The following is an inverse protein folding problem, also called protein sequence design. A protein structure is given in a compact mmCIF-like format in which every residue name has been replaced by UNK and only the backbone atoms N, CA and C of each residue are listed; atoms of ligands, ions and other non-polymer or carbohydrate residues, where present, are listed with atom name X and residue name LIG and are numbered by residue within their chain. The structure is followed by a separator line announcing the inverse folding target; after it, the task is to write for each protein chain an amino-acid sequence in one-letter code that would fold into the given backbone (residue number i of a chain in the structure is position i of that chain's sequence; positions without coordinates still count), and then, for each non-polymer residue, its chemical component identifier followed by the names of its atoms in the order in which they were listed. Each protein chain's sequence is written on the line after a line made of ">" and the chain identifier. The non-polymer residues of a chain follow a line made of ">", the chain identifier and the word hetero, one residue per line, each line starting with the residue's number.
data_IF_670006478004
#
_entry.id   IF_670006478004
#
_cell.length_a   1.000
_cell.length_b   1.000
_cell.length_c   1.000
_cell.angle_alpha   90.00
_cell.angle_beta   90.00
_cell.angle_gamma   90.00
#
_symmetry.space_group_name_H-M   'P 1'
#
loop_
_entity.id
_entity.type
_entity.pdbx_description
1 polymer ?
#
# COMPACT_ATOMS: atom_id res chain seq x y z
N UNK A 1 32.24 -42.54 32.78
CA UNK A 1 30.77 -42.03 33.17
C UNK A 1 30.36 -42.54 34.14
N UNK A 2 29.75 -42.23 35.41
CA UNK A 2 28.80 -42.97 36.05
C UNK A 2 27.53 -42.50 35.87
N UNK A 3 26.34 -43.45 36.42
CA UNK A 3 25.21 -42.99 36.04
C UNK A 3 24.53 -41.69 36.46
N UNK A 4 25.10 -41.00 37.55
CA UNK A 4 24.09 -39.82 38.23
C UNK A 4 25.24 -38.80 36.77
N UNK A 5 26.63 -38.89 36.60
CA UNK A 5 27.25 -38.34 35.11
C UNK A 5 25.99 -37.99 33.95
N UNK A 6 26.10 -39.16 33.55
CA UNK A 6 25.17 -39.36 32.66
C UNK A 6 23.62 -38.24 32.33
N UNK A 7 23.05 -38.54 33.91
CA UNK A 7 21.62 -38.36 34.18
C UNK A 7 21.94 -36.67 34.29
N UNK A 8 23.03 -36.41 34.55
CA UNK A 8 23.13 -34.76 34.72
C UNK A 8 23.32 -34.51 32.76
N UNK A 9 24.34 -34.74 32.38
CA UNK A 9 24.36 -34.19 31.31
C UNK A 9 23.34 -34.42 29.95
N UNK A 10 22.70 -35.70 30.04
CA UNK A 10 21.08 -35.50 29.51
C UNK A 10 20.37 -34.38 30.13
N UNK A 11 20.48 -34.36 31.04
CA UNK A 11 19.74 -32.84 31.59
C UNK A 11 19.86 -31.55 30.89
N UNK A 12 21.30 -31.18 30.99
CA UNK A 12 22.03 -30.19 30.60
C UNK A 12 21.69 -30.07 28.68
N UNK A 13 21.80 -30.97 28.59
CA UNK A 13 21.33 -31.74 26.79
C UNK A 13 20.02 -31.27 26.36
N UNK A 14 19.02 -31.88 27.74
CA UNK A 14 17.41 -31.40 27.10
C UNK A 14 17.44 -29.98 27.42
N UNK A 15 17.83 -29.00 28.23
CA UNK A 15 17.51 -27.50 28.46
C UNK A 15 18.64 -26.85 27.15
N UNK A 16 19.45 -27.34 27.17
CA UNK A 16 20.02 -26.54 26.30
C UNK A 16 19.43 -26.81 24.43
N UNK A 17 18.30 -28.02 23.75
CA UNK A 17 17.99 -28.39 22.93
C UNK A 17 16.67 -27.68 23.26
N UNK A 18 15.88 -27.50 23.98
CA UNK A 18 14.67 -26.83 24.36
C UNK A 18 14.98 -25.40 24.74
N UNK A 19 15.87 -24.74 25.06
CA UNK A 19 16.24 -23.57 24.59
C UNK A 19 16.29 -23.11 22.76
N UNK A 20 17.08 -24.01 22.24
CA UNK A 20 17.44 -23.26 20.84
C UNK A 20 16.48 -24.02 20.26
N UNK A 21 15.30 -24.74 20.16
CA UNK A 21 14.44 -24.93 19.45
C UNK A 21 13.43 -24.10 19.86
N UNK A 22 12.97 -23.66 21.10
CA UNK A 22 12.29 -22.34 21.36
C UNK A 22 12.47 -21.43 20.47
N UNK A 23 14.17 -20.92 20.79
CA UNK A 23 14.59 -19.55 19.82
C UNK A 23 14.67 -19.83 18.69
N UNK A 24 14.71 -20.88 17.66
CA UNK A 24 14.19 -21.04 16.05
C UNK A 24 12.72 -20.66 15.92
N UNK A 25 12.38 -21.52 16.84
CA UNK A 25 10.39 -21.01 17.04
C UNK A 25 10.19 -19.94 16.70
N UNK A 26 10.71 -18.92 17.94
CA UNK A 26 10.22 -17.41 17.91
C UNK A 26 10.81 -16.66 16.62
N UNK A 27 12.33 -17.25 16.45
CA UNK A 27 13.00 -16.23 14.79
C UNK A 27 12.02 -16.77 14.04
N UNK A 28 11.90 -17.80 13.62
CA UNK A 28 10.90 -18.36 12.67
C UNK A 28 9.74 -17.02 12.06
N UNK A 29 8.85 -17.28 13.54
CA UNK A 29 7.46 -16.60 13.66
C UNK A 29 7.71 -14.95 13.30
N UNK A 30 8.87 -14.64 14.29
CA UNK A 30 9.14 -13.21 13.87
C UNK A 30 9.63 -12.62 12.50
N UNK A 31 10.44 -13.95 11.72
CA UNK A 31 10.16 -13.40 10.26
C UNK A 31 9.27 -13.89 9.56
N UNK A 32 8.35 -14.38 9.57
CA UNK A 32 6.56 -14.59 9.06
C UNK A 32 6.35 -12.98 9.54
N UNK A 33 5.97 -13.16 10.60
CA UNK A 33 5.50 -12.04 11.40
C UNK A 33 5.73 -10.74 10.35
N UNK A 34 7.09 -10.84 10.81
CA UNK A 34 7.62 -9.41 10.07
C UNK A 34 7.12 -9.47 7.98
N UNK A 35 7.26 -10.52 8.25
CA UNK A 35 7.35 -10.58 6.17
C UNK A 35 5.42 -10.33 6.06
N UNK A 36 4.73 -11.30 6.49
CA UNK A 36 3.48 -10.83 6.38
C UNK A 36 2.84 -9.27 6.42
N UNK A 37 3.38 -8.74 7.77
CA UNK A 37 3.34 -7.31 7.98
C UNK A 37 3.42 -6.18 6.72
N UNK A 38 5.05 -7.00 6.56
CA UNK A 38 5.76 -5.90 5.62
C UNK A 38 4.41 -5.78 4.05
N UNK A 39 4.43 -6.50 3.66
CA UNK A 39 3.75 -6.85 2.44
C UNK A 39 2.50 -6.22 2.48
N UNK A 40 1.61 -6.81 3.45
CA UNK A 40 0.21 -6.22 4.35
C UNK A 40 0.21 -5.01 4.01
N UNK A 41 1.19 -3.72 4.81
CA UNK A 41 1.83 -2.74 4.79
C UNK A 41 2.05 -2.72 3.51
N UNK A 42 2.66 -3.17 2.75
CA UNK A 42 3.28 -2.10 0.95
C UNK A 42 1.82 -2.41 -0.01
N UNK A 43 1.40 -3.58 0.05
CA UNK A 43 -0.08 -3.95 -0.69
C UNK A 43 -1.10 -2.58 -0.50
N UNK A 44 -1.77 -2.25 1.27
CA UNK A 44 -2.71 -1.02 1.21
C UNK A 44 -1.93 0.16 0.45
N UNK A 45 -1.15 0.36 0.76
CA UNK A 45 -0.23 1.68 0.31
C UNK A 45 -0.46 2.06 -0.39
N UNK A 46 0.51 0.82 -1.76
CA UNK A 46 -0.34 0.93 -2.96
C UNK A 46 -1.54 0.42 -3.74
N UNK A 47 -2.28 -0.05 -3.20
CA UNK A 47 -4.04 0.57 -3.38
C UNK A 47 -4.57 1.84 -3.40
N UNK A 48 -4.49 2.12 -1.62
CA UNK A 48 -4.66 3.49 -1.41
C UNK A 48 -3.92 5.12 -2.65
N UNK A 49 -2.65 4.84 -3.23
CA UNK A 49 -1.87 5.64 -3.82
C UNK A 49 -2.65 5.38 -5.51
N UNK A 50 -3.13 3.87 -5.85
CA UNK A 50 -3.21 3.69 -7.04
C UNK A 50 -4.70 4.38 -7.03
N UNK A 51 -5.51 4.28 -6.05
CA UNK A 51 -7.19 5.23 -5.62
C UNK A 51 -7.19 6.32 -5.88
N UNK A 52 -6.29 6.78 -5.13
CA UNK A 52 -6.36 8.29 -4.96
C UNK A 52 -6.28 9.28 -6.57
N UNK A 53 -4.46 8.41 -6.92
CA UNK A 53 -4.02 9.08 -8.08
C UNK A 53 -5.31 8.61 -9.31
N UNK A 54 -6.24 7.66 -9.26
CA UNK A 54 -6.98 7.55 -10.01
C UNK A 54 -8.40 8.26 -10.23
N UNK A 55 -8.59 8.26 -8.95
CA UNK A 55 -9.81 9.33 -8.45
C UNK A 55 -9.31 11.00 -9.19
N UNK A 56 -8.63 11.12 -8.59
CA UNK A 56 -8.10 12.65 -9.17
C UNK A 56 -7.40 12.68 -10.82
N UNK A 57 -7.27 12.05 -11.40
CA UNK A 57 -7.11 11.83 -12.61
C UNK A 57 -8.38 11.86 -13.26
N UNK A 58 -9.14 10.93 -13.04
CA UNK A 58 -10.93 10.81 -13.59
C UNK A 58 -11.81 11.83 -13.51
N UNK A 59 -11.41 12.58 -12.21
CA UNK A 59 -12.15 13.85 -12.28
C UNK A 59 -11.86 14.97 -12.78
N UNK A 60 -10.30 15.07 -13.06
CA UNK A 60 -9.80 16.31 -13.87
C UNK A 60 -9.92 16.07 -15.13
N UNK A 61 -10.02 14.82 -15.72
CA UNK A 61 -10.06 14.14 -17.02
C UNK A 61 -11.74 14.33 -17.64
N UNK A 62 -12.76 13.85 -16.21
CA UNK A 62 -14.17 14.52 -16.67
C UNK A 62 -14.29 15.91 -16.62
N UNK A 63 -13.69 16.75 -16.06
CA UNK A 63 -14.04 18.08 -16.36
C UNK A 63 -13.34 18.37 -17.65
N UNK A 64 -12.50 17.98 -18.42
CA UNK A 64 -12.12 18.47 -19.58
C UNK A 64 -13.23 18.06 -20.49
N UNK A 65 -13.59 16.74 -20.44
CA UNK A 65 -14.81 16.44 -21.33
C UNK A 65 -15.87 17.02 -21.63
N UNK A 66 -16.35 17.19 -19.91
CA UNK A 66 -18.38 18.13 -20.04
C UNK A 66 -17.53 19.39 -20.43
N UNK A 67 -16.55 19.87 -20.94
CA UNK A 67 -15.83 21.21 -21.17
C UNK A 67 -15.61 21.41 -22.24
N UNK A 68 -15.28 20.29 -23.07
CA UNK A 68 -15.51 20.02 -25.00
C UNK A 68 -16.85 20.35 -24.79
N UNK A 69 -17.80 19.45 -24.41
CA UNK A 69 -18.86 19.21 -24.18
C UNK A 69 -19.68 20.95 -24.81
N UNK A 70 -19.18 21.47 -23.48
CA UNK A 70 -19.96 22.96 -23.36
C UNK A 70 -19.78 23.40 -24.41
N UNK A 71 -17.96 23.80 -25.01
CA UNK A 71 -17.49 24.21 -26.12
C UNK A 71 -18.49 23.98 -27.10
N UNK A 72 -18.74 23.11 -27.46
CA UNK A 72 -19.41 22.23 -29.00
C UNK A 72 -20.78 22.53 -28.21
N UNK A 73 -21.47 22.78 -27.58
CA UNK A 73 -22.54 23.55 -27.54
C UNK A 73 -22.77 24.58 -27.55
N UNK A 74 -21.57 25.94 -28.11
CA UNK A 74 -21.59 27.35 -27.58
C UNK A 74 -21.68 28.00 -26.66
N UNK A 75 -21.25 27.65 -25.79
CA UNK A 75 -21.47 27.99 -24.11
C UNK A 75 -20.01 28.76 -23.98
N UNK A 76 -19.90 29.72 -23.72
CA UNK A 76 -19.25 31.39 -23.08
C UNK A 76 -17.83 30.57 -22.49
N UNK A 77 -16.67 30.44 -22.39
CA UNK A 77 -15.62 30.34 -21.57
C UNK A 77 -15.86 30.39 -20.47
N UNK A 78 -16.22 31.60 -20.17
CA UNK A 78 -16.60 32.02 -18.73
C UNK A 78 -17.48 31.31 -18.17
N UNK A 79 -18.76 31.03 -18.65
CA UNK A 79 -20.00 30.08 -18.16
C UNK A 79 -18.92 28.31 -17.97
N UNK A 80 -18.05 28.25 -18.92
CA UNK A 80 -17.31 26.50 -18.97
C UNK A 80 -16.82 26.65 -17.74
N UNK A 81 -15.71 27.85 -17.48
CA UNK A 81 -14.45 27.90 -16.70
C UNK A 81 -15.30 27.70 -14.72
N UNK A 82 -16.53 28.63 -14.83
CA UNK A 82 -17.21 28.89 -13.74
C UNK A 82 -17.48 26.78 -13.49
N UNK A 83 -18.28 26.37 -14.45
CA UNK A 83 -19.00 24.89 -14.77
C UNK A 83 -18.22 23.96 -14.20
N UNK A 84 -17.00 24.01 -14.32
CA UNK A 84 -15.97 22.90 -14.75
C UNK A 84 -14.46 23.13 -13.66
N UNK A 85 -14.59 24.31 -13.02
CA UNK A 85 -13.28 24.85 -12.60
C UNK A 85 -11.95 24.60 -13.50
N UNK A 86 -11.81 24.85 -14.52
CA UNK A 86 -10.86 25.02 -15.82
C UNK A 86 -10.35 26.37 -15.74
N UNK A 87 -9.11 26.50 -16.41
CA UNK A 87 -8.75 28.04 -16.56
C UNK A 87 -9.78 28.27 -17.85
N UNK A 88 -9.48 29.49 -18.39
CA UNK A 88 -10.04 30.17 -19.52
C UNK A 88 -8.63 29.78 -20.34
N UNK A 89 -7.44 29.80 -20.34
CA UNK A 89 -7.11 29.17 -21.15
C UNK A 89 -6.90 27.67 -21.42
N UNK A 90 -7.04 27.06 -20.75
CA UNK A 90 -7.03 25.51 -20.82
C UNK A 90 -8.29 25.25 -21.50
N UNK A 91 -9.42 25.90 -21.38
CA UNK A 91 -10.91 25.78 -22.40
C UNK A 91 -10.59 26.09 -23.76
N UNK A 92 -9.86 27.23 -24.15
CA UNK A 92 -9.82 27.71 -25.28
C UNK A 92 -8.81 26.60 -26.38
N UNK A 93 -7.70 26.43 -25.17
CA UNK A 93 -7.23 24.84 -26.00
C UNK A 93 -7.85 23.63 -26.37
N UNK A 94 -9.05 23.35 -25.78
CA UNK A 94 -10.03 22.68 -26.06
C UNK A 94 -10.64 22.86 -27.23
N UNK A 95 -10.04 21.75 -28.48
CA UNK A 95 -10.47 21.58 -29.59
C UNK A 95 -12.54 21.16 -29.54
#
# INVERSE_FOLDING_TARGET
>A
MNKKERDEYEACLKVYRDNYNTWNYMKEQALKEGLEESLAKGIAKGIEQGIEIGVNKGKKENSYDIARKMKQKGLSVDMIAECTGLSKSEIEKLM
#
